data_IF_870940790826
#
_entry.id   IF_870940790826
#
_cell.length_a   1.000
_cell.length_b   1.000
_cell.length_c   1.000
_cell.angle_alpha   90.00
_cell.angle_beta   90.00
_cell.angle_gamma   90.00
#
_symmetry.space_group_name_H-M   'P 1'
#
loop_
_entity.id
_entity.type
_entity.pdbx_description
1 polymer ?
#
# COMPACT_ATOMS: atom_id res chain seq x y z
N UNK A 1 36.30 -18.44 30.89
CA UNK A 1 35.29 -18.82 29.85
C UNK A 1 33.63 -18.30 31.07
N UNK A 2 33.47 -16.98 30.55
CA UNK A 2 32.35 -16.50 31.71
C UNK A 2 31.10 -17.11 30.72
N UNK A 3 29.77 -17.95 31.21
CA UNK A 3 29.12 -18.68 30.49
C UNK A 3 27.87 -16.90 30.57
N UNK A 4 27.36 -16.06 29.85
CA UNK A 4 26.84 -15.47 29.66
C UNK A 4 25.11 -15.96 29.61
N UNK A 5 24.41 -15.42 30.96
CA UNK A 5 23.28 -15.80 30.76
C UNK A 5 22.30 -15.15 30.57
N UNK A 6 21.37 -15.53 28.81
CA UNK A 6 20.99 -15.36 28.49
C UNK A 6 19.06 -15.27 29.08
N UNK A 7 19.32 -14.42 29.57
CA UNK A 7 17.73 -14.01 30.42
C UNK A 7 17.31 -12.60 30.20
N UNK A 8 17.90 -11.81 29.53
CA UNK A 8 17.35 -10.77 29.21
C UNK A 8 16.08 -10.74 28.33
N UNK A 9 15.23 -9.91 28.65
CA UNK A 9 13.88 -10.27 28.10
C UNK A 9 14.17 -9.85 26.62
N UNK A 10 14.24 -10.80 25.60
CA UNK A 10 13.47 -10.43 24.02
C UNK A 10 12.39 -9.94 23.63
N UNK A 11 12.19 -8.79 24.32
CA UNK A 11 10.59 -8.04 23.65
C UNK A 11 11.18 -8.06 22.10
N UNK A 12 10.69 -8.95 21.43
CA UNK A 12 10.77 -9.35 19.72
C UNK A 12 10.53 -7.90 19.56
N UNK A 13 11.53 -7.39 18.84
CA UNK A 13 11.03 -6.07 17.50
C UNK A 13 9.45 -6.47 17.24
N UNK A 14 8.22 -5.33 17.83
CA UNK A 14 7.18 -5.75 17.31
C UNK A 14 7.18 -5.21 16.03
N UNK A 15 7.48 -5.93 15.09
CA UNK A 15 7.04 -5.48 13.44
C UNK A 15 6.09 -4.68 13.38
N UNK A 16 6.05 -3.28 13.38
CA UNK A 16 4.91 -2.36 13.18
C UNK A 16 3.87 -3.19 12.16
N UNK A 17 2.76 -3.27 12.81
CA UNK A 17 1.52 -4.25 12.59
C UNK A 17 0.74 -3.54 11.31
N UNK A 18 1.16 -4.61 10.22
CA UNK A 18 0.27 -4.17 9.00
C UNK A 18 -1.15 -2.95 9.53
N UNK A 19 -1.15 -2.01 8.89
CA UNK A 19 -2.22 -0.88 9.76
C UNK A 19 -2.58 0.01 7.93
N UNK A 20 -4.24 0.28 7.90
CA UNK A 20 -4.91 0.53 7.14
C UNK A 20 -5.64 1.55 7.21
N UNK A 21 -5.56 2.97 6.68
CA UNK A 21 -6.30 4.27 7.02
C UNK A 21 -7.88 4.38 7.00
N UNK A 22 -8.46 3.36 6.59
CA UNK A 22 -9.77 2.92 6.66
C UNK A 22 -10.19 1.88 7.31
N UNK A 23 -11.44 1.78 7.30
CA UNK A 23 -12.30 0.38 7.65
C UNK A 23 -12.10 -0.79 7.16
N UNK A 24 -11.42 -0.89 6.18
CA UNK A 24 -10.57 -2.47 5.10
C UNK A 24 -9.71 -2.54 6.26
N UNK A 25 -9.74 -4.25 5.83
CA UNK A 25 -8.49 -4.69 6.47
C UNK A 25 -7.24 -5.14 5.18
N UNK A 26 -6.13 -4.79 5.92
CA UNK A 26 -4.94 -4.70 4.90
C UNK A 26 -5.24 -5.67 3.23
N UNK A 27 -5.20 -6.99 3.87
CA UNK A 27 -5.99 -7.84 2.83
C UNK A 27 -6.65 -7.45 1.48
N UNK A 28 -8.04 -6.84 2.13
CA UNK A 28 -8.92 -5.91 1.18
C UNK A 28 -8.43 -4.85 0.38
N UNK A 29 -7.45 -3.82 1.26
CA UNK A 29 -6.82 -2.88 0.26
C UNK A 29 -5.72 -3.44 -0.31
N UNK A 30 -4.66 -4.69 -0.11
CA UNK A 30 -3.82 -5.29 -1.20
C UNK A 30 -4.78 -5.84 -2.37
N UNK A 31 -5.99 -6.70 -2.35
CA UNK A 31 -6.74 -6.75 -3.13
C UNK A 31 -7.06 -5.65 -4.41
N UNK A 32 -7.60 -4.62 -3.88
CA UNK A 32 -7.66 -3.65 -4.77
C UNK A 32 -6.57 -3.28 -5.32
N UNK A 33 -5.41 -3.13 -4.92
CA UNK A 33 -4.29 -2.63 -5.63
C UNK A 33 -3.74 -4.14 -6.81
N UNK A 34 -4.05 -5.05 -6.32
CA UNK A 34 -4.07 -6.08 -7.48
C UNK A 34 -5.05 -6.12 -8.58
N UNK A 35 -5.79 -5.24 -8.02
CA UNK A 35 -7.14 -5.25 -8.78
C UNK A 35 -6.68 -3.97 -10.04
N UNK A 36 -6.35 -3.15 -9.69
CA UNK A 36 -5.77 -1.87 -10.56
C UNK A 36 -4.71 -2.51 -11.23
N UNK A 37 -3.59 -3.24 -10.54
CA UNK A 37 -2.44 -3.84 -11.30
C UNK A 37 -3.25 -4.57 -12.51
N UNK A 38 -3.79 -5.42 -12.26
CA UNK A 38 -4.12 -6.17 -13.44
C UNK A 38 -5.03 -6.09 -14.28
N UNK A 39 -6.16 -4.45 -13.86
CA UNK A 39 -7.10 -3.72 -15.32
C UNK A 39 -5.93 -2.76 -15.65
N UNK A 40 -5.00 -2.38 -15.42
CA UNK A 40 -4.33 -1.43 -15.80
C UNK A 40 -3.22 -2.00 -16.58
N UNK A 41 -2.66 -3.52 -16.01
CA UNK A 41 -1.31 -4.13 -17.42
C UNK A 41 -0.36 -3.60 -17.24
N UNK A 42 -0.16 -2.39 -17.37
CA UNK A 42 1.43 -1.21 -17.24
C UNK A 42 0.97 -0.39 -16.51
N UNK A 43 2.15 0.09 -15.54
CA UNK A 43 2.19 1.60 -14.67
C UNK A 43 2.53 2.31 -15.99
N UNK A 44 2.20 3.76 -15.08
CA UNK A 44 2.16 4.78 -16.02
C UNK A 44 3.42 5.31 -16.20
N UNK A 45 4.47 4.81 -15.62
CA UNK A 45 5.75 4.50 -16.32
C UNK A 45 6.84 5.87 -15.93
N UNK A 46 5.96 6.92 -15.07
CA UNK A 46 7.00 7.73 -13.80
C UNK A 46 6.47 7.64 -12.58
N UNK A 47 7.89 8.47 -12.16
CA UNK A 47 7.68 8.51 -10.89
C UNK A 47 6.27 9.39 -9.91
N UNK A 48 5.96 10.33 -11.10
CA UNK A 48 5.08 11.18 -10.45
C UNK A 48 4.05 10.64 -9.89
N UNK A 49 3.15 11.71 -9.15
CA UNK A 49 1.95 10.91 -8.52
C UNK A 49 0.90 10.63 -9.52
N UNK A 50 -0.26 9.63 -9.32
CA UNK A 50 -1.32 9.68 -10.46
C UNK A 50 -1.75 10.48 -10.53
N UNK A 51 -2.07 10.70 -12.04
CA UNK A 51 -3.70 11.67 -11.80
C UNK A 51 -5.23 11.17 -11.55
N UNK A 52 -5.81 11.81 -10.44
CA UNK A 52 -6.65 11.16 -10.25
C UNK A 52 -8.16 12.34 -9.99
N UNK A 53 -9.01 11.43 -10.06
CA UNK A 53 -10.29 12.31 -10.44
C UNK A 53 -10.66 13.31 -9.18
N UNK A 54 -11.33 14.64 -8.84
CA UNK A 54 -11.57 15.36 -7.74
C UNK A 54 -12.48 14.31 -7.13
N UNK A 55 -12.08 14.23 -6.07
CA UNK A 55 -12.77 13.58 -5.03
C UNK A 55 -12.46 11.85 -4.69
N UNK A 56 -11.20 11.84 -4.88
CA UNK A 56 -11.02 10.80 -4.60
C UNK A 56 -10.20 10.41 -3.44
N UNK A 57 -10.43 9.81 -2.63
CA UNK A 57 -10.26 9.14 -1.22
C UNK A 57 -8.81 8.04 -1.54
N UNK A 58 -7.78 8.94 -0.99
CA UNK A 58 -6.98 7.81 -0.61
C UNK A 58 -6.57 6.63 0.60
N UNK A 59 -6.64 5.18 -0.14
CA UNK A 59 -6.80 4.39 1.29
C UNK A 59 -5.46 3.77 1.06
N UNK A 60 -4.30 3.68 1.78
CA UNK A 60 -3.05 2.66 2.03
C UNK A 60 -3.00 1.63 3.19
N UNK A 61 -2.67 0.73 2.74
CA UNK A 61 -2.12 -0.31 3.65
C UNK A 61 -0.35 -0.19 3.72
N UNK A 62 0.00 0.40 5.23
CA UNK A 62 1.38 0.15 5.72
C UNK A 62 1.57 -1.52 6.32
N UNK A 63 2.38 -2.25 5.43
CA UNK A 63 3.07 -3.51 5.98
C UNK A 63 4.26 -3.23 7.35
N UNK A 64 4.39 -2.01 7.48
CA UNK A 64 5.76 -1.88 8.33
C UNK A 64 6.56 -1.19 8.00
N UNK A 65 7.43 -2.12 8.37
CA UNK A 65 9.29 -1.18 7.88
C UNK A 65 9.49 -1.03 6.40
N UNK A 66 9.02 -1.16 5.54
CA UNK A 66 9.02 -1.04 4.07
C UNK A 66 8.00 -1.18 3.03
N UNK A 67 7.03 -1.68 3.46
CA UNK A 67 6.11 -1.93 2.56
C UNK A 67 4.94 -0.73 2.70
N UNK A 68 4.92 0.11 1.73
CA UNK A 68 3.67 1.16 1.68
C UNK A 68 2.62 1.07 0.58
N UNK A 69 1.37 0.74 0.14
CA UNK A 69 0.56 1.01 -0.81
C UNK A 69 -0.57 1.56 -0.65
N UNK A 70 -0.87 2.56 -1.77
CA UNK A 70 -2.05 3.18 -1.73
C UNK A 70 -2.62 3.09 -2.83
N UNK A 71 -4.18 3.16 -3.25
CA UNK A 71 -4.63 3.27 -3.60
C UNK A 71 -6.33 3.79 -3.34
N UNK A 72 -6.15 4.67 -4.71
CA UNK A 72 -7.34 5.74 -4.80
C UNK A 72 -8.27 5.31 -5.31
N UNK A 73 -9.77 5.67 -4.39
CA UNK A 73 -10.93 5.51 -4.89
C UNK A 73 -12.07 6.53 -5.09
N UNK A 74 -12.70 6.34 -6.10
CA UNK A 74 -13.96 7.38 -6.30
C UNK A 74 -15.19 6.99 -5.52
N UNK A 75 -16.02 6.79 -5.12
CA UNK A 75 -17.23 6.66 -5.06
C UNK A 75 -17.71 5.14 -4.74
N UNK A 76 -16.68 4.42 -3.96
CA UNK A 76 -15.91 3.10 -3.80
C UNK A 76 -15.25 2.18 -5.02
N UNK A 77 -15.04 2.83 -6.53
CA UNK A 77 -14.55 2.09 -7.01
C UNK A 77 -13.07 2.69 -6.99
N UNK A 78 -12.18 1.15 -7.02
CA UNK A 78 -9.92 2.06 -7.01
C UNK A 78 -10.10 2.28 -8.48
N UNK A 79 -9.59 3.93 -8.47
CA UNK A 79 -9.50 4.25 -10.20
C UNK A 79 -7.59 4.55 -9.92
N UNK A 80 -6.64 4.52 -9.25
CA UNK A 80 -5.24 4.26 -9.09
C UNK A 80 -5.25 3.08 -8.06
N UNK A 81 -3.54 3.07 -8.19
CA UNK A 81 -2.83 2.45 -6.70
C UNK A 81 -1.50 2.91 -7.59
N UNK A 82 -0.65 2.73 -6.31
CA UNK A 82 0.64 3.08 -6.36
C UNK A 82 1.51 2.40 -5.31
N UNK A 83 2.76 1.71 -5.39
CA UNK A 83 3.81 1.35 -4.74
C UNK A 83 4.60 2.37 -4.49
N UNK A 84 3.97 2.73 -3.20
CA UNK A 84 5.48 3.96 -2.62
C UNK A 84 6.89 3.67 -2.10
N UNK A 85 7.20 2.53 -2.40
CA UNK A 85 7.83 2.30 -2.14
C UNK A 85 9.32 1.74 -3.79
N UNK A 86 8.70 1.50 -4.65
CA UNK A 86 8.82 1.45 -5.73
C UNK A 86 9.13 2.76 -6.96
N UNK A 87 7.75 4.09 -6.20
CA UNK A 87 7.57 4.93 -7.14
C UNK A 87 6.37 4.06 -7.96
N UNK A 88 6.36 3.06 -8.44
CA UNK A 88 5.67 2.77 -9.54
C UNK A 88 4.02 2.79 -9.24
N UNK A 89 3.31 3.51 -10.07
CA UNK A 89 1.88 4.17 -10.00
C UNK A 89 1.14 3.36 -11.19
N UNK A 90 0.00 3.23 -10.77
CA UNK A 90 -1.19 2.79 -11.67
C UNK A 90 -2.22 3.40 -11.65
N UNK A 91 -2.70 3.76 -12.74
CA UNK A 91 -4.07 4.90 -13.14
C UNK A 91 -5.26 3.90 -14.25
N UNK A 92 -6.53 4.16 -13.66
CA UNK A 92 -7.15 3.55 -14.78
C UNK A 92 -7.26 4.71 -15.47
N UNK A 93 -6.72 5.45 -16.55
CA UNK A 93 -7.29 6.12 -17.58
C UNK A 93 -9.06 5.60 -17.88
N UNK A 94 -9.27 6.58 -17.17
CA UNK A 94 -10.58 6.89 -17.84
C UNK A 94 -11.00 7.72 -18.84
N UNK A 95 -10.76 6.96 -20.21
CA UNK A 95 -11.25 7.91 -21.61
C UNK A 95 -12.65 8.47 -21.12
N UNK A 96 -12.42 9.63 -21.12
CA UNK A 96 -13.69 10.38 -20.99
C UNK A 96 -14.23 10.13 -22.41
#
# INVERSE_FOLDING_TARGET
>A
MAQQNVNGATTKPTAASAQTNCDLTVSQVYDLFCFVKAVCGRSTGTSEPPVVPAGAVEVYADFGDFDTIAVWVVNGWPVAASDQMTLTHWSLSFRR
#
